data_IF_699668413214
#
_entry.id   IF_699668413214
#
_cell.length_a   1.000
_cell.length_b   1.000
_cell.length_c   1.000
_cell.angle_alpha   90.00
_cell.angle_beta   90.00
_cell.angle_gamma   90.00
#
_symmetry.space_group_name_H-M   'P 1'
#
loop_
_entity.id
_entity.type
_entity.pdbx_description
1 polymer ?
#
# COMPACT_ATOMS: atom_id res chain seq x y z
N UNK A 1 -15.99 -26.34 1.25
CA UNK A 1 -17.41 -24.74 1.41
C UNK A 1 -16.67 -24.15 2.64
N UNK A 2 -15.99 -22.73 2.52
CA UNK A 2 -15.26 -21.44 3.27
C UNK A 2 -17.00 -21.20 4.33
N UNK A 3 -16.80 -21.20 5.36
CA UNK A 3 -17.83 -20.85 6.32
C UNK A 3 -18.43 -18.86 6.75
N UNK A 4 -17.35 -18.38 5.53
CA UNK A 4 -17.13 -17.10 5.23
C UNK A 4 -18.07 -16.02 4.32
N UNK A 5 -18.83 -16.55 3.62
CA UNK A 5 -19.36 -15.71 2.69
C UNK A 5 -20.89 -15.50 2.96
N UNK A 6 -20.86 -14.48 4.22
CA UNK A 6 -21.51 -13.07 3.99
C UNK A 6 -21.67 -12.02 5.10
N UNK A 7 -20.28 -11.85 5.16
CA UNK A 7 -19.99 -10.71 5.62
C UNK A 7 -19.22 -9.69 4.85
N UNK A 8 -19.85 -7.97 4.94
CA UNK A 8 -18.55 -7.19 3.73
C UNK A 8 -17.46 -7.16 4.41
N UNK A 9 -16.67 -7.27 3.73
CA UNK A 9 -15.10 -7.35 4.41
C UNK A 9 -14.41 -5.80 4.21
N UNK A 10 -15.41 -4.77 4.31
CA UNK A 10 -14.89 -3.29 4.65
C UNK A 10 -13.83 -2.97 5.60
N UNK A 11 -12.88 -2.68 6.09
CA UNK A 11 -12.07 -2.71 6.66
C UNK A 11 -12.52 -0.98 7.19
N UNK A 12 -12.69 -0.96 8.33
CA UNK A 12 -12.96 0.62 9.22
C UNK A 12 -12.20 1.05 9.16
N UNK A 13 -11.72 2.80 8.34
CA UNK A 13 -10.27 3.46 8.54
C UNK A 13 -9.81 3.67 10.00
N UNK A 14 -10.91 3.26 11.06
CA UNK A 14 -10.03 3.50 12.85
C UNK A 14 -9.15 2.40 12.61
N UNK A 15 -9.77 1.15 12.15
CA UNK A 15 -9.04 -0.13 12.31
C UNK A 15 -7.62 -0.11 11.53
N UNK A 16 -7.76 0.45 10.37
CA UNK A 16 -6.33 0.83 9.84
C UNK A 16 -5.30 1.49 10.11
N UNK A 17 -6.06 2.73 11.01
CA UNK A 17 -5.11 3.88 11.86
C UNK A 17 -4.84 3.25 12.77
N UNK A 18 -5.03 2.11 13.49
CA UNK A 18 -4.75 1.66 14.56
C UNK A 18 -3.58 0.52 14.48
N UNK A 19 -3.60 -0.08 13.41
CA UNK A 19 -2.66 -0.85 12.77
C UNK A 19 -1.45 -0.24 12.09
N UNK A 20 -1.81 1.11 11.27
CA UNK A 20 -0.57 1.90 10.97
C UNK A 20 -0.17 2.34 12.07
N UNK A 21 0.13 2.94 13.21
CA UNK A 21 0.32 3.50 14.55
C UNK A 21 1.19 2.45 14.96
N UNK A 22 1.28 0.95 14.58
CA UNK A 22 2.02 0.24 15.03
C UNK A 22 3.51 0.05 14.56
N UNK A 23 3.16 0.49 13.20
CA UNK A 23 4.53 0.40 12.49
C UNK A 23 5.44 1.24 13.00
N UNK A 24 6.90 0.76 13.46
CA UNK A 24 7.91 1.46 13.95
C UNK A 24 8.66 2.51 13.08
N UNK A 25 8.74 4.09 13.06
CA UNK A 25 9.54 4.76 12.31
C UNK A 25 10.39 4.30 11.26
N UNK A 26 11.51 3.34 11.99
CA UNK A 26 12.01 3.15 10.94
C UNK A 26 11.65 1.83 9.94
N UNK A 27 10.61 1.58 10.24
CA UNK A 27 9.97 0.48 9.35
C UNK A 27 9.21 1.70 8.45
N UNK A 28 9.26 2.50 8.54
CA UNK A 28 7.98 3.07 7.95
C UNK A 28 8.91 4.31 6.56
N UNK A 29 8.25 3.89 5.60
CA UNK A 29 8.48 5.14 4.49
C UNK A 29 8.34 6.58 4.81
N UNK A 30 8.73 7.56 4.37
CA UNK A 30 8.25 9.37 4.43
C UNK A 30 6.97 9.01 4.08
N UNK A 31 6.71 10.29 4.30
CA UNK A 31 5.20 10.63 4.22
C UNK A 31 4.88 11.17 2.26
N UNK A 32 5.67 11.41 2.25
CA UNK A 32 5.86 11.74 0.92
C UNK A 32 5.43 10.15 -0.32
N UNK A 33 7.05 9.35 0.17
CA UNK A 33 6.81 8.17 -0.29
C UNK A 33 5.70 7.41 0.23
N UNK A 34 4.55 7.74 1.01
CA UNK A 34 3.42 7.00 1.44
C UNK A 34 2.09 7.25 0.35
N UNK A 35 2.24 8.70 0.35
CA UNK A 35 1.43 9.43 -0.27
C UNK A 35 1.37 8.86 -2.14
N UNK A 36 2.46 8.96 -2.46
CA UNK A 36 3.02 8.62 -4.10
C UNK A 36 2.48 6.58 -4.08
N UNK A 37 2.68 6.07 -3.44
CA UNK A 37 2.97 4.71 -3.37
C UNK A 37 1.05 4.44 -3.55
N UNK A 38 0.30 5.03 -2.35
CA UNK A 38 -1.10 5.18 -2.16
C UNK A 38 -1.84 6.01 -3.41
N UNK A 39 -1.45 6.56 -3.86
CA UNK A 39 -1.88 6.89 -5.26
C UNK A 39 -1.69 6.12 -6.40
N UNK A 40 -0.40 5.52 -6.31
CA UNK A 40 -0.29 4.46 -7.34
C UNK A 40 -1.03 3.50 -7.29
N UNK A 41 -1.59 2.94 -5.99
CA UNK A 41 -2.70 2.17 -5.70
C UNK A 41 -4.08 2.51 -5.90
N UNK A 42 -4.69 3.37 -5.89
CA UNK A 42 -5.86 4.33 -6.34
C UNK A 42 -6.22 4.33 -7.41
N UNK A 43 -4.47 4.41 -8.47
CA UNK A 43 -5.30 4.34 -9.92
C UNK A 43 -5.04 2.87 -10.41
N UNK A 44 -4.99 1.77 -9.36
CA UNK A 44 -4.75 0.17 -10.24
C UNK A 44 -6.00 -0.28 -9.90
N UNK A 45 -6.30 -1.04 -11.42
CA UNK A 45 -7.56 -1.71 -11.82
C UNK A 45 -7.15 -3.12 -10.98
N UNK A 46 -6.53 -3.31 -10.23
CA UNK A 46 -6.05 -5.06 -9.37
C UNK A 46 -6.57 -3.87 -7.94
N UNK A 47 -6.84 -3.32 -7.57
CA UNK A 47 -7.42 -2.72 -6.46
C UNK A 47 -8.75 -3.03 -5.39
N UNK A 48 -9.22 -3.62 -4.95
CA UNK A 48 -10.59 -4.14 -4.51
C UNK A 48 -10.71 -3.30 -3.27
N UNK A 49 -12.08 -3.33 -3.00
CA UNK A 49 -12.67 -2.53 -1.62
C UNK A 49 -12.32 -1.01 -1.40
N UNK A 50 -11.23 -0.74 -2.56
CA UNK A 50 -11.16 0.66 -2.18
C UNK A 50 -9.58 0.57 -1.24
N UNK A 51 -8.72 -0.53 -0.78
CA UNK A 51 -8.15 -0.96 0.06
C UNK A 51 -7.22 -2.11 0.17
N UNK A 52 -7.90 -3.18 -0.87
CA UNK A 52 -7.01 -4.12 -0.54
C UNK A 52 -6.38 -4.59 -2.30
N UNK A 53 -5.06 -4.95 -2.23
CA UNK A 53 -4.53 -5.45 -3.36
C UNK A 53 -4.75 -7.15 -3.69
N UNK A 54 -5.39 -6.68 -5.08
CA UNK A 54 -5.79 -8.41 -5.60
C UNK A 54 -4.84 -9.35 -5.56
N UNK A 55 -2.96 -8.75 -5.78
CA UNK A 55 -2.33 -9.72 -6.33
C UNK A 55 -1.43 -10.45 -5.15
N UNK A 56 -1.86 -9.39 -3.58
CA UNK A 56 -1.02 -9.92 -2.60
C UNK A 56 -2.14 -10.05 -1.71
N UNK A 57 -3.11 -9.99 -1.51
CA UNK A 57 -4.29 -9.51 -0.64
C UNK A 57 -4.22 -8.90 0.52
N UNK A 58 -2.67 -8.08 0.55
CA UNK A 58 -2.63 -7.24 1.51
C UNK A 58 -3.39 -5.62 1.49
N UNK A 59 -3.84 -5.37 2.58
CA UNK A 59 -4.19 -3.30 2.87
C UNK A 59 -2.95 -2.76 1.85
N UNK A 60 -3.15 -1.89 0.95
CA UNK A 60 -2.52 -1.22 0.47
C UNK A 60 -1.66 -0.39 0.91
N UNK A 61 -2.73 0.24 2.33
CA UNK A 61 -1.91 1.73 3.13
C UNK A 61 -1.13 0.87 3.89
N UNK A 62 -1.15 -0.53 4.62
CA UNK A 62 0.00 -1.09 5.65
C UNK A 62 1.45 -1.05 4.66
N UNK A 63 0.72 -1.71 3.44
CA UNK A 63 2.43 -2.21 2.40
C UNK A 63 2.65 -1.11 1.98
N UNK A 64 2.02 0.55 1.64
CA UNK A 64 2.55 1.04 1.49
C UNK A 64 3.22 2.01 2.05
N UNK A 65 2.99 1.87 3.55
CA UNK A 65 4.16 2.21 4.80
C UNK A 65 5.16 1.85 4.66
N UNK A 66 5.25 0.29 4.53
CA UNK A 66 6.51 -0.53 4.98
C UNK A 66 7.67 0.44 3.89
N UNK A 67 8.70 0.10 4.84
CA UNK A 67 10.52 0.67 3.67
C UNK A 67 10.44 -0.89 2.70
N UNK A 68 10.57 -1.83 3.28
CA UNK A 68 10.90 -3.08 2.68
C UNK A 68 9.80 -3.48 1.86
N UNK A 69 8.89 -3.04 1.71
CA UNK A 69 7.26 -3.38 0.85
C UNK A 69 7.84 -2.66 -0.34
N UNK A 70 7.55 -3.85 -2.13
CA UNK A 70 6.88 -3.01 -3.29
C UNK A 70 5.83 -3.37 -3.60
N UNK A 71 5.73 -2.80 -4.52
CA UNK A 71 4.35 -3.45 -5.48
C UNK A 71 4.42 -4.45 -5.77
N UNK A 72 3.68 -6.04 -5.49
CA UNK A 72 3.58 -7.09 -6.24
C UNK A 72 2.75 -7.03 -7.44
N UNK A 73 2.60 -6.40 -8.16
CA UNK A 73 2.04 -6.14 -9.51
C UNK A 73 2.51 -7.03 -10.33
N UNK A 74 2.13 -7.89 -11.10
CA UNK A 74 3.05 -8.97 -12.10
C UNK A 74 3.51 -8.06 -13.46
N UNK A 75 2.89 -6.84 -13.71
CA UNK A 75 3.59 -5.89 -14.86
C UNK A 75 5.08 -5.13 -14.50
N UNK A 76 6.32 -4.78 -14.98
CA UNK A 76 6.79 -4.50 -14.67
C UNK A 76 6.98 -2.90 -14.53
N UNK A 77 5.89 -2.12 -15.33
CA UNK A 77 5.68 -0.60 -15.24
C UNK A 77 4.57 -0.13 -13.96
N UNK A 78 3.79 -0.94 -13.81
CA UNK A 78 3.26 -0.97 -12.35
C UNK A 78 3.83 -0.95 -10.50
N UNK A 79 5.32 -2.13 -11.21
CA UNK A 79 6.17 -2.01 -9.66
C UNK A 79 7.39 -1.12 -10.43
N UNK A 80 7.75 -0.28 -11.17
CA UNK A 80 8.49 0.42 -11.60
C UNK A 80 8.09 2.05 -10.67
N UNK A 81 6.92 2.44 -10.95
CA UNK A 81 5.75 3.44 -9.92
C UNK A 81 6.31 3.39 -8.82
N UNK A 82 6.07 2.05 -7.92
CA UNK A 82 6.45 2.46 -6.52
C UNK A 82 8.08 2.56 -6.64
N UNK A 83 9.25 2.33 -7.80
CA UNK A 83 10.37 2.33 -7.18
C UNK A 83 10.75 3.70 -8.24
N UNK A 84 10.48 4.36 -8.86
CA UNK A 84 10.64 5.53 -8.85
C UNK A 84 9.99 6.81 -8.05
N UNK A 85 9.38 6.77 -7.42
CA UNK A 85 8.52 7.43 -6.08
C UNK A 85 9.62 7.24 -5.25
N UNK A 86 10.65 6.36 -5.01
CA UNK A 86 11.57 6.02 -3.91
C UNK A 86 12.63 7.16 -4.45
N UNK A 87 12.85 7.21 -6.09
CA UNK A 87 13.91 7.87 -6.68
C UNK A 87 13.71 9.69 -6.68
N UNK A 88 12.40 10.16 -6.44
CA UNK A 88 12.03 11.14 -6.52
C UNK A 88 12.26 11.46 -5.11
N UNK A 89 11.85 11.05 -3.98
CA UNK A 89 12.48 11.43 -2.38
C UNK A 89 13.92 11.91 -1.98
N UNK A 90 15.01 11.05 -2.84
CA UNK A 90 16.25 10.90 -2.50
C UNK A 90 16.44 11.98 -3.38
N UNK A 91 15.88 12.56 -4.59
CA UNK A 91 16.47 13.97 -5.22
C UNK A 91 15.92 14.85 -4.68
N UNK A 92 14.56 15.22 -3.67
CA UNK A 92 14.33 16.25 -3.27
C UNK A 92 14.91 16.89 -1.78
N UNK A 93 15.47 15.42 -1.62
CA UNK A 93 16.37 15.89 0.03
C UNK A 93 17.77 16.98 -0.25
N UNK A 94 18.21 17.59 -1.62
CA UNK A 94 19.66 17.89 -2.13
C UNK A 94 18.91 19.63 -2.38
#
# INVERSE_FOLDING_TARGET
MCKGCRESVAVPESHLARILAKIRPEDSVSEFLYEQRLSACGSCESLSYGTTCMHCGCLVAIRARLKTSHCPHPSAGKRASWVLAVQAEAHAQI
#
